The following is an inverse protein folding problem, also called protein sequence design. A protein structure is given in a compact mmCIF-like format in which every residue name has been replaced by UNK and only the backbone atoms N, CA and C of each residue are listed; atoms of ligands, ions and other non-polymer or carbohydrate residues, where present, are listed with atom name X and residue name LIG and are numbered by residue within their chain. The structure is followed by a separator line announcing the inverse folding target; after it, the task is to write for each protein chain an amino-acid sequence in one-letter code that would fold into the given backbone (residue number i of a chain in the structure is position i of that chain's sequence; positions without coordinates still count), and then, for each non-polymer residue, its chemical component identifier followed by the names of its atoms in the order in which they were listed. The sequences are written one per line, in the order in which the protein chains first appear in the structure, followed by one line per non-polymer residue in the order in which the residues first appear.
data_IF_327184038525
#
_entry.id   IF_327184038525
#
_cell.length_a   1.000
_cell.length_b   1.000
_cell.length_c   1.000
_cell.angle_alpha   90.00
_cell.angle_beta   90.00
_cell.angle_gamma   90.00
#
_symmetry.space_group_name_H-M   'P 1'
#
loop_
_entity.id
_entity.type
_entity.pdbx_description
1 polymer ?
#
# COMPACT_ATOMS: atom_id res chain seq x y z
N UNK A 1 15.25 -10.18 15.14
CA UNK A 1 14.02 -10.46 14.12
C UNK A 1 14.62 -11.42 13.20
N UNK A 2 13.81 -12.00 12.53
CA UNK A 2 14.33 -12.90 11.22
C UNK A 2 14.44 -12.13 10.56
N UNK A 3 14.82 -12.33 9.33
CA UNK A 3 14.89 -12.02 8.23
C UNK A 3 13.84 -12.10 7.07
N UNK A 4 12.82 -11.53 6.37
CA UNK A 4 11.84 -11.37 5.87
C UNK A 4 12.27 -12.71 4.31
N UNK A 5 11.03 -13.32 4.14
CA UNK A 5 11.28 -14.61 3.23
C UNK A 5 10.83 -13.98 2.08
N UNK A 6 11.55 -13.25 1.11
CA UNK A 6 12.12 -12.83 -0.12
C UNK A 6 12.07 -13.51 -0.91
N UNK A 7 11.11 -13.46 -1.94
CA UNK A 7 10.94 -14.85 -2.75
C UNK A 7 12.22 -14.68 -3.71
N UNK A 8 12.53 -13.47 -4.23
CA UNK A 8 13.54 -13.49 -5.11
C UNK A 8 15.14 -13.64 -4.96
N UNK A 9 15.11 -14.22 -3.71
CA UNK A 9 16.65 -14.43 -2.83
C UNK A 9 15.96 -16.04 -2.35
N UNK A 10 15.53 -16.91 -2.32
CA UNK A 10 14.90 -17.62 -2.17
C UNK A 10 15.81 -19.06 -3.14
N UNK A 11 16.44 -20.26 -3.33
CA UNK A 11 15.78 -20.72 -4.36
C UNK A 11 14.64 -21.57 -4.60
N UNK A 12 14.19 -22.60 -5.60
CA UNK A 12 13.09 -23.22 -5.23
C UNK A 12 12.79 -24.47 -4.23
N UNK A 13 13.63 -25.07 -3.67
CA UNK A 13 13.58 -26.12 -2.70
C UNK A 13 13.33 -24.87 -1.56
N UNK A 14 13.55 -24.12 -1.32
CA UNK A 14 13.75 -23.21 0.55
C UNK A 14 12.33 -22.44 -0.04
N UNK A 15 11.85 -22.65 -1.05
CA UNK A 15 10.41 -21.62 -1.20
C UNK A 15 9.59 -22.96 -0.87
N UNK A 16 9.86 -24.63 -1.30
CA UNK A 16 9.03 -25.64 -1.12
C UNK A 16 8.58 -25.88 0.07
N UNK A 17 9.63 -25.17 0.65
CA UNK A 17 10.10 -25.76 2.13
C UNK A 17 9.30 -24.54 3.23
N UNK A 18 9.29 -23.28 2.35
CA UNK A 18 8.42 -22.38 2.93
C UNK A 18 6.87 -22.45 2.79
N UNK A 19 6.56 -22.82 1.65
CA UNK A 19 4.80 -23.61 0.98
C UNK A 19 4.55 -24.82 1.89
N UNK A 20 5.13 -25.47 2.28
CA UNK A 20 5.01 -26.75 3.50
C UNK A 20 4.86 -26.28 4.39
N UNK A 21 5.27 -25.22 5.53
CA UNK A 21 5.38 -24.56 6.51
C UNK A 21 3.70 -23.51 6.49
N UNK A 22 4.01 -22.71 5.90
CA UNK A 22 3.02 -21.95 5.70
C UNK A 22 2.78 -21.29 4.03
N UNK A 23 2.04 -21.67 3.49
CA UNK A 23 1.84 -21.73 2.09
C UNK A 23 1.01 -20.11 1.90
N UNK A 24 0.57 -18.87 2.87
CA UNK A 24 0.49 -17.89 2.19
C UNK A 24 1.61 -16.90 1.68
N UNK A 25 1.16 -16.39 0.94
CA UNK A 25 2.24 -15.25 -0.17
C UNK A 25 1.62 -14.13 0.02
N UNK A 26 2.34 -12.85 1.35
CA UNK A 26 2.15 -11.18 0.70
C UNK A 26 2.74 -11.08 -0.60
N UNK A 27 1.79 -10.00 -0.99
CA UNK A 27 2.37 -9.39 -2.60
C UNK A 27 2.39 -7.78 -2.08
N UNK A 28 3.02 -6.90 -2.10
CA UNK A 28 3.06 -5.73 -1.93
C UNK A 28 3.16 -5.31 -3.10
N UNK A 29 1.98 -4.11 -3.25
CA UNK A 29 1.59 -3.53 -5.09
C UNK A 29 1.61 -1.85 -4.59
N UNK A 30 2.43 -1.01 -4.55
CA UNK A 30 2.50 0.38 -4.46
C UNK A 30 2.41 1.18 -6.14
N UNK A 31 3.10 2.00 -6.23
CA UNK A 31 3.09 3.17 -7.05
C UNK A 31 4.34 3.78 -7.80
N UNK A 32 4.14 4.28 -9.08
CA UNK A 32 5.48 4.77 -8.88
C UNK A 32 4.90 6.53 -9.27
N UNK A 33 4.67 7.44 -8.47
CA UNK A 33 3.60 8.30 -8.43
C UNK A 33 4.02 9.39 -7.78
N UNK A 34 3.96 10.76 -8.19
CA UNK A 34 4.21 12.34 -7.23
C UNK A 34 3.22 12.28 -6.25
N UNK A 35 3.98 12.78 -5.10
CA UNK A 35 3.52 13.02 -3.88
C UNK A 35 3.80 13.97 -3.08
N UNK A 36 4.14 14.91 -4.13
CA UNK A 36 4.22 16.76 -4.12
C UNK A 36 6.00 16.69 -4.28
N UNK A 37 6.37 17.69 -3.85
CA UNK A 37 7.73 18.24 -4.00
C UNK A 37 8.77 17.70 -3.08
N UNK A 38 7.92 17.61 -2.22
CA UNK A 38 9.05 16.80 -0.25
C UNK A 38 9.20 15.19 -0.70
N UNK A 39 7.82 14.59 -1.25
CA UNK A 39 8.30 13.32 -1.60
C UNK A 39 9.11 12.36 -2.00
N UNK A 40 9.13 11.09 -2.31
CA UNK A 40 10.06 10.32 -3.36
C UNK A 40 9.08 9.90 -4.09
N UNK A 41 8.83 9.55 -5.45
CA UNK A 41 7.79 9.09 -6.89
C UNK A 41 7.02 7.32 -6.07
N UNK A 42 8.68 6.74 -5.26
CA UNK A 42 8.44 5.86 -4.66
C UNK A 42 7.25 5.45 -3.49
N UNK A 43 7.06 6.59 -2.69
CA UNK A 43 6.36 6.40 -1.71
C UNK A 43 5.18 5.56 -1.06
N UNK A 44 4.46 5.32 -2.06
CA UNK A 44 3.32 4.01 -1.74
C UNK A 44 4.36 2.85 -1.87
N UNK A 45 5.10 2.84 -2.40
CA UNK A 45 6.31 1.36 -2.69
C UNK A 45 7.04 1.01 -1.57
N UNK A 46 7.96 1.96 -1.15
CA UNK A 46 8.15 2.41 0.26
C UNK A 46 7.60 1.54 1.53
N UNK A 47 6.46 2.77 1.69
CA UNK A 47 5.11 1.97 2.79
C UNK A 47 5.26 0.81 2.62
N UNK A 48 4.32 0.19 1.10
CA UNK A 48 3.74 -1.32 1.07
C UNK A 48 5.47 -2.55 1.24
N UNK A 49 6.36 -1.95 0.94
CA UNK A 49 7.58 -2.57 0.86
C UNK A 49 7.66 -3.30 2.27
N UNK A 50 8.07 -1.73 3.32
CA UNK A 50 8.81 -2.07 4.61
C UNK A 50 7.71 -2.93 5.18
N UNK A 51 6.29 -2.47 5.05
CA UNK A 51 5.14 -3.39 5.99
C UNK A 51 5.49 -4.93 6.06
N UNK A 52 5.15 -5.13 4.34
CA UNK A 52 5.42 -6.80 3.90
C UNK A 52 6.55 -7.32 4.06
N UNK A 53 7.47 -6.55 4.70
CA UNK A 53 8.68 -6.91 4.98
C UNK A 53 8.91 -7.71 6.47
N UNK A 54 8.32 -6.52 7.41
CA UNK A 54 8.39 -6.36 9.28
C UNK A 54 6.98 -7.67 9.18
N UNK A 55 6.07 -7.39 8.28
CA UNK A 55 5.14 -9.13 8.25
C UNK A 55 5.80 -10.41 8.10
N UNK A 56 6.29 -10.51 7.13
CA UNK A 56 6.98 -11.22 6.98
C UNK A 56 8.06 -11.63 7.82
N UNK A 57 8.93 -10.81 8.23
CA UNK A 57 9.92 -11.16 9.30
C UNK A 57 8.93 -11.80 10.61
N UNK A 58 7.92 -11.26 10.99
CA UNK A 58 7.46 -11.20 12.20
C UNK A 58 6.56 -12.53 12.39
N UNK A 59 6.17 -13.03 10.96
CA UNK A 59 5.12 -14.18 11.04
C UNK A 59 5.61 -15.25 10.25
N UNK A 60 6.71 -15.41 9.47
CA UNK A 60 7.84 -16.09 9.01
C UNK A 60 7.01 -16.82 7.57
N UNK A 61 6.03 -15.57 6.78
CA UNK A 61 5.07 -15.61 5.76
C UNK A 61 5.63 -15.47 4.69
N UNK A 62 6.18 -16.27 3.31
CA UNK A 62 6.69 -15.79 2.33
C UNK A 62 6.42 -14.52 1.41
N UNK A 63 7.41 -13.51 1.17
CA UNK A 63 6.98 -12.55 0.53
C UNK A 63 7.42 -11.89 -1.48
N UNK A 64 6.26 -11.91 -1.79
CA UNK A 64 6.75 -11.34 -3.33
C UNK A 64 7.66 -10.18 -3.73
N UNK A 65 8.54 -9.98 -4.84
CA UNK A 65 9.04 -8.99 -4.95
C UNK A 65 7.92 -7.74 -5.41
N UNK A 66 8.38 -6.60 -4.55
CA UNK A 66 7.36 -5.44 -4.55
C UNK A 66 6.80 -5.19 -5.99
N UNK A 67 4.93 -5.12 -6.38
CA UNK A 67 5.20 -4.58 -7.59
C UNK A 67 5.24 -3.16 -7.10
N UNK A 68 6.56 -1.77 -8.10
CA UNK A 68 6.28 -0.36 -8.06
C UNK A 68 5.79 0.06 -9.03
N UNK A 69 4.87 -0.44 -9.65
CA UNK A 69 4.23 0.37 -11.08
C UNK A 69 2.56 -0.26 -10.79
N UNK A 70 1.72 0.90 -10.24
CA UNK A 70 0.57 0.81 -10.41
C UNK A 70 -0.21 1.70 -11.25
N UNK A 71 -2.11 1.80 -10.77
CA UNK A 71 -2.95 3.00 -11.55
C UNK A 71 -2.87 4.56 -11.17
N UNK A 72 -1.85 5.33 -11.28
CA UNK A 72 -1.63 6.53 -10.49
C UNK A 72 -3.04 7.62 -10.33
N UNK A 73 -3.27 8.00 -9.22
CA UNK A 73 -4.36 9.15 -9.64
C UNK A 73 -4.27 9.96 -10.79
N UNK A 74 -4.75 10.06 -11.61
CA UNK A 74 -4.96 11.36 -12.46
C UNK A 74 -4.44 12.80 -12.15
N UNK A 75 -3.76 13.39 -13.24
CA UNK A 75 -2.97 14.84 -13.34
C UNK A 75 -3.19 15.41 -14.24
N UNK A 76 -3.53 16.64 -13.98
CA UNK A 76 -4.17 18.14 -14.77
C UNK A 76 -2.96 18.15 -15.55
N UNK A 77 -0.99 17.93 -14.98
CA UNK A 77 -0.45 18.45 -15.91
C UNK A 77 1.03 17.05 -15.65
N UNK A 78 1.70 16.88 -16.46
CA UNK A 78 2.70 15.57 -16.28
C UNK A 78 3.58 16.18 -15.06
N UNK A 79 4.12 15.00 -14.22
CA UNK A 79 5.24 15.09 -13.28
C UNK A 79 6.31 14.13 -13.73
N UNK A 80 7.76 15.05 -13.95
CA UNK A 80 8.62 13.98 -14.10
C UNK A 80 8.95 12.53 -13.53
N UNK A 81 9.39 12.01 -14.12
CA UNK A 81 9.40 10.59 -13.56
C UNK A 81 7.83 9.53 -12.68
N UNK A 82 7.00 10.21 -13.32
CA UNK A 82 5.47 9.66 -12.86
C UNK A 82 5.15 8.48 -13.89
N UNK A 83 5.01 6.96 -13.56
CA UNK A 83 4.85 6.10 -14.69
C UNK A 83 3.72 5.11 -14.23
N UNK A 84 2.35 5.56 -14.67
CA UNK A 84 1.14 4.39 -14.44
C UNK A 84 0.88 3.30 -15.85
N UNK A 85 0.45 2.38 -14.92
CA UNK A 85 0.13 1.68 -16.20
C UNK A 85 -2.02 1.54 -15.92
N UNK A 86 -2.23 1.11 -17.03
CA UNK A 86 -3.70 0.96 -17.06
C UNK A 86 -4.72 -0.13 -16.15
N UNK A 87 -5.06 0.09 -15.44
CA UNK A 87 -6.35 -0.69 -14.65
C UNK A 87 -6.20 -1.70 -14.99
N UNK A 88 -6.66 -2.16 -16.79
CA UNK A 88 -6.63 -3.80 -17.37
C UNK A 88 -4.99 -4.08 -17.47
N UNK A 89 -4.27 -3.32 -16.98
CA UNK A 89 -2.85 -3.76 -16.98
C UNK A 89 -2.22 -4.60 -16.04
N UNK A 90 -2.99 -3.42 -15.31
CA UNK A 90 -2.67 -3.92 -13.79
C UNK A 90 -3.10 -5.57 -13.52
N UNK A 91 -4.63 -5.44 -13.90
CA UNK A 91 -5.55 -6.54 -13.31
C UNK A 91 -4.78 -7.94 -14.23
N UNK A 92 -4.58 -7.70 -15.09
CA UNK A 92 -3.81 -9.38 -16.34
C UNK A 92 -2.91 -9.62 -15.77
N UNK A 93 -2.26 -8.62 -15.64
CA UNK A 93 -0.32 -8.73 -15.13
C UNK A 93 -0.49 -9.60 -13.64
N UNK A 94 -1.47 -8.60 -13.05
CA UNK A 94 -1.50 -9.48 -11.27
C UNK A 94 -1.92 -10.69 -11.44
N UNK A 95 -2.92 -11.26 -12.12
CA UNK A 95 -3.91 -12.74 -12.47
C UNK A 95 -2.99 -13.66 -13.23
N UNK A 96 -1.72 -12.99 -13.96
CA UNK A 96 -0.52 -14.23 -14.61
C UNK A 96 0.20 -14.19 -13.49
N UNK A 97 0.78 -13.37 -12.55
CA UNK A 97 1.24 -14.05 -11.72
C UNK A 97 0.83 -14.73 -10.38
N UNK A 98 -0.05 -14.27 -10.40
CA UNK A 98 -1.44 -14.96 -9.44
C UNK A 98 -1.21 -16.30 -9.62
N UNK A 99 -1.43 -16.42 -10.78
CA UNK A 99 -1.85 -18.25 -11.18
C UNK A 99 -0.65 -18.63 -11.52
N UNK A 100 0.41 -18.21 -11.79
CA UNK A 100 1.94 -19.15 -11.99
C UNK A 100 2.09 -19.36 -10.39
N UNK A 101 2.24 -18.73 -9.39
CA UNK A 101 2.29 -18.92 -7.78
C UNK A 101 1.37 -19.95 -7.44
N UNK A 102 -0.23 -19.95 -7.69
CA UNK A 102 -1.01 -20.97 -7.45
C UNK A 102 -0.62 -22.13 -7.89
N UNK A 103 -0.10 -22.81 -9.12
CA UNK A 103 0.70 -23.81 -9.39
C UNK A 103 1.58 -24.29 -8.62
N UNK A 104 2.24 -23.72 -7.75
CA UNK A 104 3.37 -23.91 -6.75
C UNK A 104 2.90 -24.00 -5.47
N UNK A 105 1.67 -24.22 -5.05
CA UNK A 105 1.09 -24.35 -3.85
C UNK A 105 0.82 -23.00 -2.89
N UNK A 106 0.77 -22.06 -3.67
CA UNK A 106 0.68 -20.83 -2.50
C UNK A 106 -1.07 -20.43 -2.45
N UNK A 107 -1.42 -20.23 -1.32
CA UNK A 107 -2.65 -20.19 -0.82
C UNK A 107 -2.71 -19.79 0.67
N UNK A 108 -3.28 -18.68 1.00
CA UNK A 108 -3.84 -17.52 0.44
C UNK A 108 -2.80 -16.52 -0.24
N UNK A 109 -3.03 -15.81 -0.94
CA UNK A 109 -2.58 -14.37 -1.46
C UNK A 109 -3.28 -13.37 -0.77
N UNK A 110 -2.51 -12.60 -0.08
CA UNK A 110 -2.54 -11.01 0.51
C UNK A 110 -1.97 -10.04 0.17
N UNK A 111 -2.64 -9.44 -1.00
CA UNK A 111 -2.15 -8.46 -1.47
C UNK A 111 -2.30 -7.01 -0.54
N UNK A 112 -1.02 -6.63 -0.50
CA UNK A 112 -1.05 -5.08 0.68
C UNK A 112 -1.07 -4.04 -0.58
N UNK A 113 -1.61 -2.99 -0.40
CA UNK A 113 -1.16 -1.74 -1.01
C UNK A 113 -1.30 -0.60 -0.07
N UNK A 114 -0.62 0.91 -0.01
CA UNK A 114 -0.75 1.60 0.36
C UNK A 114 -1.39 3.08 -0.54
N UNK A 115 -2.23 2.76 -1.78
CA UNK A 115 -2.61 3.49 -2.57
C UNK A 115 -3.79 3.61 -3.02
N UNK A 116 -4.45 4.49 -2.40
CA UNK A 116 -6.07 4.59 -1.98
C UNK A 116 -6.63 5.21 -3.39
N UNK A 117 -6.27 4.95 -4.59
CA UNK A 117 -6.91 5.16 -6.12
C UNK A 117 -8.06 4.45 -6.48
N UNK A 118 -9.19 4.25 -6.63
CA UNK A 118 -10.24 3.85 -6.93
C UNK A 118 -10.14 2.77 -8.29
N UNK A 119 -9.29 3.49 -9.61
CA UNK A 119 -8.87 2.15 -10.53
C UNK A 119 -7.70 1.48 -10.08
N UNK A 120 -7.31 1.77 -9.24
CA UNK A 120 -5.89 0.75 -8.50
C UNK A 120 -6.68 0.25 -7.60
N UNK A 121 -7.33 0.49 -7.05
CA UNK A 121 -8.05 -0.55 -5.57
C UNK A 121 -9.28 -1.82 -6.41
N UNK A 122 -9.65 -0.67 -7.19
CA UNK A 122 -10.26 -2.02 -8.88
C UNK A 122 -9.74 -3.00 -9.29
N UNK A 123 -8.64 -2.04 -9.94
CA UNK A 123 -7.57 -3.46 -10.28
C UNK A 123 -7.41 -4.95 -9.45
N UNK A 124 -7.33 -4.61 -7.73
CA UNK A 124 -6.38 -5.39 -6.96
C UNK A 124 -7.68 -6.24 -6.19
N UNK A 125 -8.92 -5.45 -6.08
CA UNK A 125 -10.27 -6.04 -5.52
C UNK A 125 -10.44 -6.98 -6.45
N UNK A 126 -10.09 -6.94 -7.85
CA UNK A 126 -11.39 -8.01 -8.37
C UNK A 126 -10.03 -9.36 -9.34
N UNK A 127 -9.10 -9.07 -8.50
CA UNK A 127 -8.33 -10.70 -8.99
C UNK A 127 -8.88 -11.81 -8.47
N UNK A 128 -8.56 -12.62 -9.39
CA UNK A 128 -9.22 -14.28 -9.48
C UNK A 128 -8.20 -15.02 -9.57
N UNK A 129 -8.14 -15.98 -9.15
CA UNK A 129 -6.90 -17.35 -9.15
C UNK A 129 -8.01 -18.84 -9.74
N UNK A 130 -7.71 -19.38 -9.59
CA UNK A 130 -8.68 -21.14 -9.89
C UNK A 130 -9.20 -21.52 -8.54
N UNK A 131 -8.42 -21.79 -7.49
CA UNK A 131 -8.60 -22.32 -6.67
C UNK A 131 -8.00 -21.29 -5.02
N UNK A 132 -7.11 -20.50 -5.43
CA UNK A 132 -6.59 -19.77 -4.22
C UNK A 132 -7.00 -19.00 -3.62
N UNK A 133 -7.55 -18.51 -2.66
CA UNK A 133 -8.21 -17.21 -2.03
C UNK A 133 -7.17 -16.14 -2.17
N UNK A 134 -7.98 -15.23 -2.17
CA UNK A 134 -7.12 -13.78 -2.78
C UNK A 134 -7.87 -12.84 -1.58
N UNK A 135 -7.09 -12.45 -0.92
CA UNK A 135 -7.16 -10.82 -0.21
C UNK A 135 -6.59 -9.76 -0.72
N UNK A 136 -7.38 -8.73 -1.11
CA UNK A 136 -6.75 -6.99 -1.03
C UNK A 136 -6.84 -6.20 0.40
N UNK A 137 -6.17 -5.99 0.84
CA UNK A 137 -5.55 -4.95 2.07
C UNK A 137 -5.35 -3.64 1.28
N UNK A 138 -6.01 -2.88 1.38
CA UNK A 138 -5.65 -1.37 1.63
C UNK A 138 -5.50 -0.76 3.24
N UNK A 139 -4.06 -0.37 2.84
CA UNK A 139 -3.08 -0.42 4.53
C UNK A 139 -4.21 1.22 5.52
N UNK A 140 -4.47 1.76 4.17
CA UNK A 140 -5.23 3.09 4.52
C UNK A 140 -6.62 3.05 4.89
N UNK A 141 -7.24 1.89 4.81
CA UNK A 141 -8.64 1.27 5.04
C UNK A 141 -8.57 1.61 6.78
N UNK A 142 -8.26 2.30 7.29
CA UNK A 142 -8.39 2.49 9.09
C UNK A 142 -8.95 3.73 9.36
N UNK A 143 -9.62 4.22 10.44
CA UNK A 143 -9.65 5.21 11.32
C UNK A 143 -8.43 6.21 11.62
N UNK A 144 -8.25 6.94 11.45
CA UNK A 144 -7.15 7.53 11.82
C UNK A 144 -7.49 9.03 12.60
N UNK A 145 -8.62 8.66 12.83
CA UNK A 145 -9.12 9.96 13.66
C UNK A 145 -8.37 10.07 14.94
N UNK A 146 -8.42 11.25 15.51
CA UNK A 146 -7.18 11.35 16.76
C UNK A 146 -5.72 11.31 16.34
N UNK A 147 -4.94 10.80 15.25
CA UNK A 147 -4.27 10.38 14.99
C UNK A 147 -3.59 12.01 14.31
N UNK A 148 -4.19 12.03 13.54
CA UNK A 148 -3.80 13.35 12.42
C UNK A 148 -4.50 14.53 13.34
N UNK A 149 -3.79 15.74 12.53
CA UNK A 149 -4.10 16.66 12.79
C UNK A 149 -4.82 17.39 11.61
N UNK A 150 -4.76 17.46 10.31
CA UNK A 150 -5.64 17.42 9.05
C UNK A 150 -6.45 17.43 9.47
N UNK A 151 -8.03 17.89 8.90
CA UNK A 151 -9.32 17.99 9.37
C UNK A 151 -9.31 17.21 8.45
N UNK A 152 -9.29 17.27 6.67
CA UNK A 152 -9.52 16.44 5.77
C UNK A 152 -8.87 15.13 5.99
N UNK A 153 -8.24 14.98 6.92
CA UNK A 153 -7.90 13.09 7.08
C UNK A 153 -6.67 12.77 6.54
N UNK A 154 -6.29 11.53 5.77
CA UNK A 154 -5.75 11.04 4.62
C UNK A 154 -5.70 11.81 3.60
N UNK A 155 -4.93 12.30 3.05
CA UNK A 155 -4.83 12.69 2.06
C UNK A 155 -3.71 12.70 0.99
N UNK A 156 -3.20 12.63 -0.27
CA UNK A 156 -2.03 12.30 -1.35
C UNK A 156 -1.18 13.20 -0.75
N UNK A 157 0.06 12.73 -0.39
CA UNK A 157 1.39 13.60 -0.02
C UNK A 157 1.08 14.34 1.03
N UNK A 158 0.32 14.32 2.00
CA UNK A 158 -0.66 15.38 2.92
C UNK A 158 0.29 14.49 4.43
N UNK A 159 -0.48 15.01 5.65
CA UNK A 159 -0.15 14.37 6.59
C UNK A 159 0.24 12.76 7.40
N UNK A 160 -0.23 11.96 6.54
CA UNK A 160 -0.44 10.35 6.69
C UNK A 160 0.84 9.94 6.45
N UNK A 161 1.01 10.05 4.60
CA UNK A 161 1.90 9.56 3.58
C UNK A 161 3.69 9.98 4.50
N UNK A 162 3.02 11.72 4.51
CA UNK A 162 5.07 12.18 5.10
C UNK A 162 5.17 11.55 6.40
N UNK A 163 4.62 11.85 7.86
CA UNK A 163 4.41 11.17 8.96
C UNK A 163 5.07 9.61 8.09
N UNK A 164 4.63 8.75 7.82
CA UNK A 164 4.69 7.16 7.66
C UNK A 164 6.51 7.35 6.92
N UNK A 165 6.72 8.61 6.29
CA UNK A 165 8.39 8.58 5.66
C UNK A 165 9.19 8.70 6.05
N UNK A 166 8.61 9.70 7.22
CA UNK A 166 9.61 10.31 8.11
C UNK A 166 10.05 9.11 8.99
N UNK A 167 9.55 8.60 9.20
CA UNK A 167 9.41 7.20 10.24
C UNK A 167 10.76 5.84 9.14
N UNK A 168 9.90 5.87 8.35
CA UNK A 168 10.27 4.43 7.48
C UNK A 168 11.93 4.92 6.54
N UNK A 169 11.77 5.87 6.22
CA UNK A 169 12.98 6.05 5.00
C UNK A 169 12.94 7.90 5.23
N UNK A 170 13.70 8.13 6.92
CA UNK A 170 13.65 9.90 6.54
C UNK A 170 14.60 11.28 5.51
N UNK A 171 15.43 10.01 4.86
CA UNK A 171 16.78 10.55 4.07
C UNK A 171 15.94 10.76 2.96
N UNK A 172 14.84 9.93 2.27
CA UNK A 172 14.57 10.86 1.36
C UNK A 172 13.04 11.45 1.19
N UNK A 173 12.63 12.11 2.32
CA UNK A 173 11.85 12.93 2.62
C UNK A 173 12.51 14.55 2.98
N UNK A 174 12.22 15.40 1.71
CA UNK A 174 12.71 17.36 2.05
C UNK A 174 11.59 17.66 2.50
N UNK A 175 12.08 17.86 3.93
CA UNK A 175 10.84 18.92 4.60
C UNK A 175 10.82 20.54 3.97
N UNK A 176 12.23 20.55 4.08
CA UNK A 176 11.94 22.01 3.77
C UNK A 176 11.34 22.62 1.98
N UNK A 177 10.80 21.58 1.18
CA UNK A 177 9.74 21.57 0.28
C UNK A 177 8.41 21.37 0.62
N UNK A 178 7.96 20.69 1.70
CA UNK A 178 7.18 20.71 1.67
C UNK A 178 5.76 21.55 1.70
N UNK A 179 5.18 21.60 1.34
CA UNK A 179 3.79 23.03 1.33
C UNK A 179 2.41 22.39 1.23
N UNK A 180 1.68 23.49 2.48
CA UNK A 180 0.63 22.65 2.52
C UNK A 180 -0.79 23.13 1.45
N UNK A 181 -1.52 22.61 1.30
CA UNK A 181 -2.78 22.96 0.11
C UNK A 181 -4.06 22.41 1.10
N UNK A 182 -4.35 22.84 2.33
CA UNK A 182 -5.30 22.61 2.83
C UNK A 182 -6.74 22.91 2.05
N UNK A 183 -7.85 21.75 2.44
CA UNK A 183 -8.91 21.55 1.64
C UNK A 183 -10.08 22.17 2.61
N UNK A 184 -11.04 23.21 2.30
CA UNK A 184 -12.24 23.73 2.68
C UNK A 184 -13.12 22.22 3.11
N UNK A 185 -13.51 22.13 4.32
CA UNK A 185 -14.79 21.30 4.74
C UNK A 185 -15.72 20.66 3.18
N UNK A 186 -16.30 21.70 2.27
CA UNK A 186 -17.28 21.53 0.90
C UNK A 186 -15.77 20.94 0.07
N UNK A 187 -14.14 20.81 0.04
CA UNK A 187 -13.77 20.56 -0.82
C UNK A 187 -13.37 18.70 -0.36
N UNK A 188 -12.62 18.69 1.10
CA UNK A 188 -13.09 17.72 1.83
C UNK A 188 -13.88 16.66 0.98
N UNK A 189 -15.72 17.24 1.74
CA UNK A 189 -16.34 16.01 0.80
C UNK A 189 -16.44 15.70 -0.33
N UNK A 190 -16.11 16.48 -1.42
CA UNK A 190 -15.63 16.46 -2.67
C UNK A 190 -14.54 15.56 -3.55
N UNK A 191 -13.55 15.54 -2.39
CA UNK A 191 -12.33 14.69 -2.62
C UNK A 191 -12.88 13.26 -1.84
N UNK A 192 -13.02 13.02 -1.13
CA UNK A 192 -13.88 11.84 -0.23
C UNK A 192 -14.84 11.18 -1.01
N UNK A 193 -15.64 12.11 -1.85
CA UNK A 193 -16.49 11.36 -3.02
C UNK A 193 -16.03 11.02 -4.43
N UNK A 194 -15.59 11.66 -4.84
CA UNK A 194 -14.27 11.53 -5.56
C UNK A 194 -12.93 10.78 -5.34
N UNK A 195 -13.26 9.78 -4.94
CA UNK A 195 -12.05 8.42 -4.70
C UNK A 195 -11.17 8.25 -6.32
N UNK A 196 -11.76 8.34 -7.15
CA UNK A 196 -10.90 8.86 -8.65
C UNK A 196 -10.84 10.52 -9.01
N UNK A 197 -10.50 10.97 -7.93
CA UNK A 197 -10.35 12.35 -8.28
C UNK A 197 -8.91 12.65 -8.77
N UNK A 198 -8.87 13.93 -9.15
CA UNK A 198 -7.29 14.25 -9.93
C UNK A 198 -7.12 14.83 -8.54
N UNK A 199 -5.56 15.10 -8.44
CA UNK A 199 -4.66 15.68 -7.88
C UNK A 199 -5.43 17.40 -8.17
N UNK A 200 -5.91 18.72 -7.34
CA UNK A 200 -6.18 19.77 -7.69
C UNK A 200 -4.86 20.12 -8.40
N UNK A 201 -4.85 21.08 -9.73
CA UNK A 201 -4.32 21.53 -10.86
C UNK A 201 -3.41 22.77 -10.25
N UNK A 202 -4.09 23.38 -8.83
CA UNK A 202 -3.30 24.51 -8.39
C UNK A 202 -2.22 23.98 -7.25
N UNK A 203 -1.96 22.73 -6.35
CA UNK A 203 -1.54 22.54 -5.36
C UNK A 203 -0.22 21.72 -5.79
N UNK A 204 0.62 21.87 -4.78
CA UNK A 204 2.29 21.75 -5.65
C UNK A 204 2.61 19.99 -5.83
N UNK A 205 1.21 19.26 -5.86
CA UNK A 205 1.02 17.42 -6.25
C UNK A 205 0.52 17.30 -4.91
N UNK A 206 1.00 17.75 -3.89
CA UNK A 206 0.08 17.14 -2.58
C UNK A 206 -1.11 17.68 -2.30
N UNK A 207 -2.01 17.10 -0.99
CA UNK A 207 -3.15 17.83 -0.70
C UNK A 207 -3.30 17.85 0.87
N UNK A 208 -4.06 18.84 1.10
CA UNK A 208 -3.78 18.35 2.88
C UNK A 208 -2.62 19.00 3.28
N UNK A 209 -1.78 18.61 4.75
CA UNK A 209 -1.16 19.60 5.57
C UNK A 209 0.22 18.81 6.02
N UNK A 210 0.93 18.56 4.49
CA UNK A 210 2.22 17.64 5.09
C UNK A 210 3.04 18.44 5.85
N UNK A 211 2.98 19.67 6.52
CA UNK A 211 3.36 20.60 7.21
C UNK A 211 3.34 19.65 9.29
N UNK A 212 2.36 19.25 9.10
CA UNK A 212 1.81 18.65 10.43
C UNK A 212 2.21 17.47 10.96
N UNK A 213 3.05 16.66 9.65
CA UNK A 213 3.65 14.92 9.78
C UNK A 213 5.09 15.01 10.38
N UNK A 214 5.02 14.11 11.49
CA UNK A 214 6.54 14.21 11.80
C UNK A 214 6.77 12.24 12.40
N UNK A 215 8.17 12.37 12.64
CA UNK A 215 8.31 11.32 12.29
C UNK A 215 8.00 10.27 13.67
N UNK A 216 7.83 10.80 15.12
CA UNK A 216 7.23 10.43 15.61
C UNK A 216 5.35 9.92 15.59
N UNK A 217 4.85 10.58 15.10
CA UNK A 217 3.49 10.68 14.19
C UNK A 217 3.64 9.01 13.32
N UNK A 218 4.44 9.49 12.89
CA UNK A 218 4.71 8.04 11.85
C UNK A 218 4.78 6.85 12.38
N UNK A 219 5.41 6.47 13.65
CA UNK A 219 5.97 5.68 14.33
C UNK A 219 4.51 4.76 15.04
N UNK A 220 3.83 5.87 15.14
CA UNK A 220 2.42 5.40 16.28
C UNK A 220 1.55 5.24 15.32
N UNK A 221 0.97 5.38 13.65
CA UNK A 221 0.48 4.94 12.84
C UNK A 221 0.85 3.99 12.13
N UNK A 222 2.47 3.64 11.73
CA UNK A 222 3.07 2.32 11.14
C UNK A 222 2.75 1.44 12.55
N UNK A 223 2.64 1.02 13.39
CA UNK A 223 2.38 0.22 14.63
C UNK A 223 0.82 0.13 14.55
N UNK A 224 -0.12 0.52 14.29
CA UNK A 224 -1.47 0.99 14.20
C UNK A 224 -1.99 -0.28 13.12
N UNK A 225 -1.05 0.01 11.68
CA UNK A 225 -1.78 -0.36 10.37
C UNK A 225 -0.78 -1.77 10.81
N UNK A 226 0.55 -1.99 10.85
CA UNK A 226 1.05 -3.32 11.25
C UNK A 226 0.46 -4.54 12.22
N UNK A 227 0.04 -3.62 13.43
CA UNK A 227 -0.76 -4.55 14.29
C UNK A 227 -2.20 -4.24 14.03
N UNK A 228 -2.83 -4.18 13.35
CA UNK A 228 -3.71 -3.90 12.31
C UNK A 228 -4.09 -5.38 11.25
N UNK A 229 -3.50 -5.39 10.64
CA UNK A 229 -2.88 -6.48 9.83
C UNK A 229 -2.59 -7.50 10.14
N UNK A 230 -1.81 -7.54 11.19
CA UNK A 230 -1.12 -8.64 12.11
C UNK A 230 -2.36 -9.57 12.68
N UNK A 231 -2.90 -8.95 13.49
CA UNK A 231 -4.07 -9.10 13.88
C UNK A 231 -5.15 -9.77 13.23
N UNK A 232 -5.97 -9.16 12.17
CA UNK A 232 -7.23 -9.31 11.59
C UNK A 232 -6.85 -10.26 10.33
N UNK A 233 -5.89 -10.43 9.49
CA UNK A 233 -5.12 -10.82 8.48
C UNK A 233 -4.62 -12.06 8.67
N UNK A 234 -3.29 -11.66 9.38
CA UNK A 234 -2.18 -12.87 9.48
C UNK A 234 -2.87 -13.59 10.99
N UNK A 235 -3.17 -13.22 11.95
CA UNK A 235 -4.39 -13.71 12.78
C UNK A 235 -5.17 -14.51 12.46
N UNK A 236 -6.25 -14.76 11.86
CA UNK A 236 -7.79 -14.64 11.07
C UNK A 236 -6.97 -15.77 10.60
N UNK A 237 -5.90 -15.45 8.97
CA UNK A 237 -5.93 -16.97 8.11
C UNK A 237 -5.22 -17.88 8.64
N UNK A 238 -5.05 -18.46 10.33
CA UNK A 238 -4.46 -19.14 10.85
C UNK A 238 -6.09 -20.42 10.81
N UNK A 239 -7.22 -19.89 11.55
CA UNK A 239 -7.98 -20.67 11.93
C UNK A 239 -9.68 -20.72 11.24
N UNK A 240 -9.45 -19.84 10.29
CA UNK A 240 -11.13 -19.70 9.71
C UNK A 240 -10.83 -19.66 8.10
N UNK A 241 -12.48 -20.68 7.48
CA UNK A 241 -12.74 -20.47 6.10
C UNK A 241 -13.00 -18.83 6.19
N UNK A 242 -12.66 -18.01 5.48
CA UNK A 242 -13.18 -16.70 5.49
C UNK A 242 -12.99 -16.71 3.79
N UNK A 243 -14.27 -16.35 2.84
CA UNK A 243 -14.29 -16.70 1.03
C UNK A 243 -13.19 -15.42 0.84
N UNK A 244 -12.32 -15.54 -0.10
CA UNK A 244 -11.80 -14.33 -0.74
C UNK A 244 -12.75 -13.63 -0.84
N UNK A 245 -11.37 -12.03 -0.71
CA UNK A 245 -12.21 -10.84 -1.37
C UNK A 245 -11.88 -9.68 -0.28
N UNK A 246 -12.06 -8.77 -0.59
CA UNK A 246 -11.77 -7.05 0.39
C UNK A 246 -11.61 -7.18 1.36
N UNK A 247 -10.61 -7.44 2.64
CA UNK A 247 -10.76 -7.51 3.88
C UNK A 247 -10.83 -5.75 4.07
N UNK A 248 -11.25 -5.00 4.98
CA UNK A 248 -11.59 -3.97 5.70
C UNK A 248 -10.61 -4.31 6.91
N UNK A 249 -9.45 -3.46 7.36
CA UNK A 249 -8.28 -3.39 7.93
C UNK A 249 -8.82 -2.98 9.11
#
# INVERSE_FOLDING_TARGET
MSLPLHLSVLTPDAVRSAIARDARLLVPVGTCEQHGPHLPLGCDTIIVERLADDLSSTFGVLRAPTISYGVNTATKRPYPGNASVRRKTLHRWMNDLLGSWEQCGIDPFIILTAHGHDPHQEALSTLRTRNARVFTVDVFALDFAGFLEDPAGPTHGGELDTSLMLHIAPELVRMDLAQDFPLTARQVARYRRRASGSVPALSPGSVGRPTLASAAKGARLYKMIHDRIATRVLGAARGNTVDGGTIAV
#
